data_IF_212488184930
#
_entry.id   IF_212488184930
#
_cell.length_a   1.000
_cell.length_b   1.000
_cell.length_c   1.000
_cell.angle_alpha   90.00
_cell.angle_beta   90.00
_cell.angle_gamma   90.00
#
_symmetry.space_group_name_H-M   'P 1'
#
loop_
_entity.id
_entity.type
_entity.pdbx_description
1 polymer ?
#
# COMPACT_ATOMS: atom_id res chain seq x y z
N UNK A 1 35.13 47.12 -1.33
CA UNK A 1 35.22 45.92 -3.11
C UNK A 1 34.54 44.43 -2.94
N UNK A 2 34.70 44.11 -1.62
CA UNK A 2 34.28 42.60 -1.51
C UNK A 2 33.07 42.20 -1.27
N UNK A 3 32.05 42.91 -0.59
CA UNK A 3 30.91 42.82 -0.26
C UNK A 3 30.07 43.05 -1.25
N UNK A 4 30.38 44.29 -2.06
CA UNK A 4 29.48 44.20 -3.28
C UNK A 4 29.28 42.80 -4.72
N UNK A 5 30.57 42.17 -4.96
CA UNK A 5 30.25 40.75 -5.61
C UNK A 5 29.80 40.06 -4.85
N UNK A 6 29.65 39.93 -3.55
CA UNK A 6 29.35 38.83 -2.98
C UNK A 6 27.43 38.82 -2.87
N UNK A 7 27.51 40.36 -3.07
CA UNK A 7 25.90 40.47 -2.60
C UNK A 7 25.52 40.55 -4.92
N UNK A 8 26.24 41.35 -5.88
CA UNK A 8 26.14 40.71 -6.87
C UNK A 8 25.96 39.54 -7.45
N UNK A 9 26.93 38.08 -6.92
CA UNK A 9 26.84 36.70 -6.94
C UNK A 9 25.65 36.11 -6.39
N UNK A 10 25.30 37.11 -5.21
CA UNK A 10 24.75 36.04 -4.00
C UNK A 10 23.16 36.28 -4.38
N UNK A 11 22.54 37.42 -5.07
CA UNK A 11 21.45 37.61 -5.11
C UNK A 11 20.64 37.44 -6.11
N UNK A 12 21.54 36.72 -7.61
CA UNK A 12 21.25 36.10 -8.22
C UNK A 12 20.52 34.61 -7.75
N UNK A 13 21.65 34.13 -7.61
CA UNK A 13 21.51 32.79 -6.28
C UNK A 13 20.43 32.42 -5.74
N UNK A 14 19.84 33.48 -4.85
CA UNK A 14 18.64 33.64 -4.11
C UNK A 14 17.90 34.06 -4.64
N UNK A 15 17.03 34.53 -5.60
CA UNK A 15 16.09 34.67 -6.41
C UNK A 15 15.57 32.83 -7.35
N UNK A 16 17.41 32.55 -7.52
CA UNK A 16 17.07 31.47 -8.24
C UNK A 16 16.16 30.71 -7.32
N UNK A 17 16.98 30.43 -5.52
CA UNK A 17 16.51 29.40 -4.69
C UNK A 17 15.24 29.71 -4.39
N UNK A 18 14.75 30.71 -4.19
CA UNK A 18 13.42 31.58 -4.67
C UNK A 18 12.17 31.13 -5.13
N UNK A 19 12.78 31.19 -6.54
CA UNK A 19 11.80 30.45 -7.57
C UNK A 19 12.11 28.86 -7.51
N UNK A 20 13.10 28.14 -7.18
CA UNK A 20 12.90 26.46 -6.97
C UNK A 20 11.94 26.58 -6.03
N UNK A 21 11.77 27.02 -5.12
CA UNK A 21 11.41 26.73 -3.79
C UNK A 21 9.62 27.06 -3.99
N UNK A 22 9.45 28.64 -4.90
CA UNK A 22 8.38 28.56 -5.46
C UNK A 22 7.17 27.34 -6.22
N UNK A 23 8.30 26.73 -7.40
CA UNK A 23 8.26 26.20 -8.20
C UNK A 23 7.87 25.11 -7.55
N UNK A 24 8.38 24.54 -6.44
CA UNK A 24 7.71 23.38 -5.52
C UNK A 24 6.75 23.28 -4.66
N UNK A 25 6.59 24.67 -3.96
CA UNK A 25 5.22 24.80 -3.39
C UNK A 25 3.92 24.94 -4.69
N UNK A 26 4.26 25.29 -5.93
CA UNK A 26 3.07 25.21 -6.47
C UNK A 26 3.00 23.74 -7.28
N UNK A 27 4.10 23.16 -7.66
CA UNK A 27 3.96 21.47 -7.76
C UNK A 27 3.10 21.15 -7.16
N UNK A 28 3.67 21.24 -5.85
CA UNK A 28 3.06 20.20 -4.57
C UNK A 28 1.48 20.74 -4.69
N UNK A 29 1.19 21.96 -4.57
CA UNK A 29 -0.13 22.30 -4.74
C UNK A 29 -1.12 21.89 -5.74
N UNK A 30 -0.47 21.65 -7.01
CA UNK A 30 -1.32 21.10 -8.03
C UNK A 30 -0.76 19.55 -8.12
N UNK A 31 -0.25 18.62 -7.39
CA UNK A 31 0.00 17.74 -7.01
C UNK A 31 -1.55 17.16 -6.07
N UNK A 32 -1.37 18.19 -5.10
CA UNK A 32 -2.62 17.98 -3.68
C UNK A 32 -4.01 18.04 -4.37
N UNK A 33 -4.44 19.15 -5.27
CA UNK A 33 -5.55 18.99 -6.50
C UNK A 33 -6.23 17.68 -7.25
N UNK A 34 -4.96 16.48 -7.62
CA UNK A 34 -5.57 15.58 -7.88
C UNK A 34 -5.65 14.34 -6.50
N UNK A 35 -4.34 14.43 -5.80
CA UNK A 35 -5.00 13.98 -4.53
C UNK A 35 -5.86 13.74 -3.95
N UNK A 36 -6.65 15.10 -3.61
CA UNK A 36 -7.89 14.93 -2.90
C UNK A 36 -8.93 14.64 -3.46
N UNK A 37 -8.96 14.72 -5.35
CA UNK A 37 -9.97 14.06 -5.68
C UNK A 37 -10.52 12.74 -5.89
N UNK A 38 -9.18 12.11 -6.09
CA UNK A 38 -8.48 10.58 -5.29
C UNK A 38 -9.11 10.16 -4.03
N UNK A 39 -8.76 10.57 -3.21
CA UNK A 39 -9.14 10.58 -1.82
C UNK A 39 -10.72 10.91 -1.49
N UNK A 40 -11.14 11.75 -1.83
CA UNK A 40 -13.03 11.68 -2.34
C UNK A 40 -13.34 10.38 -2.42
N UNK A 41 -13.12 9.89 -3.80
CA UNK A 41 -13.71 8.78 -4.39
C UNK A 41 -13.09 7.29 -3.54
N UNK A 42 -11.85 7.17 -3.25
CA UNK A 42 -11.25 6.22 -2.23
C UNK A 42 -12.38 6.34 -0.72
N UNK A 43 -12.70 7.48 -0.33
CA UNK A 43 -13.65 7.38 1.17
C UNK A 43 -14.71 6.99 0.62
N UNK A 44 -15.56 7.61 -0.33
CA UNK A 44 -16.23 7.40 -0.80
C UNK A 44 -16.75 5.40 -1.36
N UNK A 45 -15.62 5.21 -1.84
CA UNK A 45 -15.63 3.78 -1.81
C UNK A 45 -15.45 3.03 -0.73
N UNK A 46 -14.96 3.48 -0.14
CA UNK A 46 -14.57 2.56 1.53
C UNK A 46 -15.57 2.96 2.36
N UNK A 47 -16.36 3.95 2.75
CA UNK A 47 -17.46 3.80 3.09
C UNK A 47 -18.79 2.85 2.67
N UNK A 48 -19.06 3.04 1.61
CA UNK A 48 -19.62 1.53 0.78
C UNK A 48 -19.65 0.15 1.00
N UNK A 49 -18.12 -0.14 0.93
CA UNK A 49 -17.25 -1.25 1.28
C UNK A 49 -17.69 -1.61 2.46
N UNK A 50 -17.41 -0.33 3.47
CA UNK A 50 -17.78 -0.50 5.08
C UNK A 50 -19.29 -0.90 5.36
N UNK A 51 -20.21 -0.64 5.09
CA UNK A 51 -21.69 -0.76 4.75
C UNK A 51 -21.80 -2.03 4.15
N UNK A 52 -21.18 -2.29 3.21
CA UNK A 52 -21.63 -3.72 2.69
C UNK A 52 -21.30 -5.06 3.74
N UNK A 53 -20.19 -4.57 4.39
CA UNK A 53 -19.33 -5.96 4.97
C UNK A 53 -20.09 -5.92 6.10
N UNK A 54 -20.53 -5.17 6.63
CA UNK A 54 -21.60 -4.91 8.05
C UNK A 54 -22.72 -5.46 8.14
N UNK A 55 -23.59 -5.17 6.85
CA UNK A 55 -24.54 -6.30 6.70
C UNK A 55 -24.25 -7.13 6.20
N UNK A 56 -22.91 -7.56 5.53
CA UNK A 56 -22.92 -9.33 5.97
C UNK A 56 -22.47 -9.71 6.60
N UNK A 57 -22.08 -9.07 7.96
CA UNK A 57 -21.15 -9.42 9.56
C UNK A 57 -22.64 -9.73 9.76
N UNK A 58 -23.78 -8.56 9.97
CA UNK A 58 -25.10 -8.95 10.37
C UNK A 58 -25.58 -10.14 10.18
N UNK A 59 -25.76 -10.43 8.46
CA UNK A 59 -26.23 -11.77 8.36
C UNK A 59 -25.61 -13.02 8.38
N UNK A 60 -24.20 -12.69 8.63
CA UNK A 60 -23.57 -14.19 9.04
C UNK A 60 -23.42 -14.68 10.29
N UNK A 61 -23.86 -13.67 11.09
CA UNK A 61 -24.17 -14.07 12.66
C UNK A 61 -24.99 -14.93 13.45
N UNK A 62 -25.24 -15.55 12.64
CA UNK A 62 -26.80 -16.81 12.59
C UNK A 62 -26.17 -17.93 12.03
N UNK A 63 -26.01 -19.07 12.51
CA UNK A 63 -25.27 -19.76 13.19
C UNK A 63 -24.12 -20.41 12.99
N UNK A 64 -22.86 -21.19 13.86
CA UNK A 64 -21.59 -21.77 14.22
C UNK A 64 -20.45 -21.62 14.43
N UNK A 65 -20.43 -21.39 15.54
CA UNK A 65 -18.99 -21.48 16.05
C UNK A 65 -18.34 -23.26 16.03
N UNK A 66 -17.74 -23.16 15.13
CA UNK A 66 -16.54 -24.33 14.86
C UNK A 66 -15.33 -23.88 14.92
N UNK A 67 -14.37 -24.32 15.72
CA UNK A 67 -13.48 -23.90 15.64
C UNK A 67 -12.53 -24.90 14.85
N UNK A 68 -12.18 -25.27 13.66
CA UNK A 68 -11.80 -26.14 12.82
C UNK A 68 -10.42 -26.13 12.37
N UNK A 69 -9.51 -26.24 12.98
CA UNK A 69 -7.98 -26.23 12.73
C UNK A 69 -7.89 -27.10 11.69
N UNK A 70 -7.59 -26.45 10.33
CA UNK A 70 -7.34 -26.91 8.79
C UNK A 70 -5.75 -26.56 8.56
N UNK A 71 -4.89 -27.79 8.47
CA UNK A 71 -3.95 -27.77 7.35
C UNK A 71 -4.49 -27.84 6.04
N UNK A 72 -3.87 -27.32 5.10
CA UNK A 72 -4.10 -26.91 3.69
C UNK A 72 -5.45 -26.19 3.69
N UNK A 73 -5.68 -24.67 3.89
CA UNK A 73 -6.58 -23.67 3.14
C UNK A 73 -5.66 -22.74 2.49
N UNK A 74 -5.68 -22.73 1.37
CA UNK A 74 -5.04 -22.16 0.39
C UNK A 74 -4.94 -20.47 0.66
N UNK A 75 -3.93 -20.20 1.20
CA UNK A 75 -3.78 -18.87 2.09
C UNK A 75 -4.60 -17.75 0.98
N UNK A 76 -4.19 -18.20 0.45
CA UNK A 76 -5.03 -16.33 -0.90
C UNK A 76 -6.90 -16.46 -1.00
N UNK A 77 -7.54 -17.88 -0.43
CA UNK A 77 -8.94 -18.58 -0.48
C UNK A 77 -9.60 -16.65 0.39
N UNK A 78 -10.37 -15.87 -0.42
CA UNK A 78 -11.16 -14.82 -0.42
C UNK A 78 -9.81 -13.80 -0.37
N UNK A 79 -8.81 -13.81 -0.68
CA UNK A 79 -7.94 -12.64 -0.73
C UNK A 79 -8.17 -11.80 -2.25
N UNK A 80 -8.42 -10.35 -1.90
CA UNK A 80 -8.10 -9.13 -3.03
C UNK A 80 -6.95 -9.24 -4.03
N UNK A 81 -7.14 -10.19 -4.38
CA UNK A 81 -5.58 -10.57 -5.42
C UNK A 81 -5.87 -9.51 -6.55
N UNK A 82 -6.54 -8.37 -7.00
CA UNK A 82 -6.61 -7.54 -7.90
C UNK A 82 -4.96 -6.48 -8.31
N UNK A 83 -4.83 -6.08 -9.80
CA UNK A 83 -3.23 -6.02 -9.77
C UNK A 83 -2.53 -6.99 -9.00
N UNK A 84 -2.20 -8.26 -8.69
CA UNK A 84 -1.35 -8.83 -8.51
C UNK A 84 -0.83 -9.62 -9.70
N UNK A 85 0.70 -9.83 -10.29
CA UNK A 85 1.13 -10.90 -11.01
C UNK A 85 0.46 -12.33 -10.83
N UNK A 86 0.37 -13.29 -11.48
CA UNK A 86 0.20 -14.46 -11.14
C UNK A 86 1.59 -15.09 -10.91
N UNK A 87 2.71 -14.86 -11.61
CA UNK A 87 3.98 -15.48 -10.60
C UNK A 87 4.10 -15.19 -9.58
N UNK A 88 3.86 -13.49 -9.40
CA UNK A 88 3.84 -12.93 -7.57
C UNK A 88 3.26 -13.84 -6.57
N UNK A 89 1.64 -13.99 -6.93
CA UNK A 89 0.81 -14.73 -5.97
C UNK A 89 1.07 -16.13 -5.89
N UNK A 90 1.54 -16.78 -6.77
CA UNK A 90 2.38 -18.59 -7.03
C UNK A 90 3.39 -18.60 -5.19
N UNK A 91 3.82 -17.48 -5.45
CA UNK A 91 5.55 -16.66 -4.19
C UNK A 91 4.31 -16.39 -3.04
N UNK A 92 3.82 -15.91 -2.89
CA UNK A 92 3.12 -15.35 -1.54
C UNK A 92 2.05 -16.00 -1.26
N UNK A 93 1.37 -17.45 -2.32
CA UNK A 93 0.68 -19.03 -1.26
C UNK A 93 1.67 -19.59 -0.93
N UNK A 94 3.24 -19.32 -1.11
CA UNK A 94 3.84 -20.27 -0.28
C UNK A 94 4.88 -19.75 0.81
N UNK A 95 5.17 -18.37 0.63
CA UNK A 95 5.50 -17.46 1.77
C UNK A 95 3.74 -16.87 2.51
N UNK A 96 3.23 -16.96 2.76
CA UNK A 96 2.05 -16.72 3.64
C UNK A 96 2.16 -17.74 5.05
N UNK A 97 1.82 -17.04 5.91
CA UNK A 97 1.82 -17.69 7.44
C UNK A 97 0.94 -17.69 7.83
N UNK A 98 -0.11 -16.80 7.39
CA UNK A 98 -1.68 -16.78 7.40
C UNK A 98 -2.71 -16.97 6.33
N UNK A 99 -4.43 -16.11 6.85
CA UNK A 99 -5.20 -15.96 6.13
C UNK A 99 -4.73 -14.46 4.81
N UNK A 100 -4.21 -14.69 3.89
CA UNK A 100 -3.93 -13.29 3.02
C UNK A 100 -5.47 -12.59 2.94
N UNK A 101 -5.34 -11.27 3.28
CA UNK A 101 -6.45 -10.52 3.08
C UNK A 101 -6.57 -9.46 1.78
N UNK A 102 -5.23 -9.38 1.13
CA UNK A 102 -5.26 -8.73 -0.36
C UNK A 102 -3.46 -8.50 -0.41
N UNK A 103 -3.25 -9.21 -1.83
CA UNK A 103 -2.32 -8.74 -2.65
C UNK A 103 -1.91 -7.60 -3.64
N UNK A 104 -1.09 -7.37 -3.60
CA UNK A 104 -0.73 -6.11 -4.69
C UNK A 104 1.03 -6.72 -5.44
N UNK A 105 0.84 -6.11 -6.80
CA UNK A 105 2.39 -6.08 -7.50
C UNK A 105 2.48 -5.08 -8.08
N UNK A 106 4.27 -4.78 -8.28
CA UNK A 106 4.43 -4.95 -9.21
C UNK A 106 5.29 -5.37 -10.29
N UNK A 107 5.97 -5.28 -11.02
CA UNK A 107 7.27 -5.80 -11.88
C UNK A 107 8.21 -6.63 -11.06
N UNK A 108 8.42 -6.58 -9.98
CA UNK A 108 9.64 -6.69 -9.14
C UNK A 108 9.60 -6.94 -7.88
N UNK A 109 8.37 -6.67 -7.23
CA UNK A 109 8.14 -6.50 -5.75
C UNK A 109 6.07 -7.06 -5.55
N UNK A 110 6.58 -8.09 -4.76
CA UNK A 110 4.93 -8.81 -4.41
C UNK A 110 4.87 -8.13 -2.41
N UNK A 111 3.40 -7.65 -2.70
CA UNK A 111 3.13 -6.68 -1.27
C UNK A 111 1.71 -7.51 -0.79
N UNK A 112 1.26 -7.62 0.14
CA UNK A 112 0.50 -8.61 0.80
C UNK A 112 0.35 -8.08 2.37
N UNK A 113 -0.96 -8.21 2.75
CA UNK A 113 -1.55 -8.07 3.99
C UNK A 113 -1.80 -10.02 4.49
N UNK A 114 -1.35 -10.09 5.22
CA UNK A 114 -1.98 -11.62 6.05
C UNK A 114 -2.52 -10.99 7.74
N UNK A 115 -3.25 -12.05 8.06
CA UNK A 115 -3.94 -12.33 9.34
C UNK A 115 -3.19 -13.37 9.91
N UNK A 116 -2.30 -12.94 11.05
CA UNK A 116 -1.61 -14.51 11.90
C UNK A 116 -2.22 -14.04 13.21
N UNK A 117 -1.85 -15.34 14.02
CA UNK A 117 -2.54 -15.98 15.17
C UNK A 117 -2.97 -14.49 16.05
N UNK A 118 -4.22 -14.66 16.44
CA UNK A 118 -4.48 -13.56 17.56
C UNK A 118 -5.49 -12.55 17.01
N UNK A 119 -5.47 -12.72 15.91
CA UNK A 119 -5.98 -11.74 15.22
C UNK A 119 -5.00 -10.47 14.60
N UNK A 120 -3.86 -10.34 14.69
CA UNK A 120 -2.61 -9.41 14.37
C UNK A 120 -3.18 -9.75 13.01
N UNK A 121 -2.56 -8.08 12.11
CA UNK A 121 -2.54 -7.97 10.87
C UNK A 121 -0.67 -7.36 10.63
N UNK A 122 -0.45 -8.45 9.60
CA UNK A 122 1.03 -8.09 9.25
C UNK A 122 1.09 -7.65 7.64
N UNK A 123 2.00 -6.49 7.39
CA UNK A 123 2.36 -6.42 5.76
C UNK A 123 3.50 -7.10 5.55
N UNK A 124 3.35 -7.51 4.84
CA UNK A 124 5.05 -8.21 4.36
C UNK A 124 5.06 -7.71 2.34
N UNK A 125 6.19 -7.29 2.64
CA UNK A 125 6.89 -6.75 1.11
C UNK A 125 7.97 -8.00 0.49
N UNK A 126 7.69 -8.62 -0.77
CA UNK A 126 8.99 -9.46 -0.80
C UNK A 126 9.41 -8.90 -2.21
N UNK A 127 10.69 -8.83 -2.78
CA UNK A 127 11.78 -8.55 -4.25
C UNK A 127 11.17 -9.91 -4.49
N UNK A 128 10.95 -10.11 -5.81
CA UNK A 128 10.30 -11.40 -6.35
C UNK A 128 11.39 -11.07 -7.64
N UNK A 129 12.36 -12.51 -8.09
CA UNK A 129 13.20 -12.20 -8.79
C UNK A 129 13.65 -14.12 -9.63
N UNK A 130 12.99 -13.43 -10.96
CA UNK A 130 12.88 -15.16 -11.37
C UNK A 130 11.87 -16.13 -10.60
N UNK A 131 10.78 -15.68 -10.08
CA UNK A 131 9.96 -16.18 -9.44
C UNK A 131 10.34 -16.97 -7.94
N UNK A 132 11.18 -15.93 -7.30
CA UNK A 132 11.47 -16.48 -6.14
C UNK A 132 11.90 -15.17 -5.39
N UNK A 133 11.69 -15.31 -4.17
CA UNK A 133 12.01 -14.52 -3.18
C UNK A 133 13.31 -14.45 -3.23
N UNK A 134 13.60 -12.96 -3.34
CA UNK A 134 15.08 -12.33 -3.44
C UNK A 134 15.58 -11.79 -2.28
N UNK A 135 14.27 -11.11 -1.25
CA UNK A 135 14.11 -10.49 -0.25
C UNK A 135 12.75 -9.93 0.58
N UNK A 136 12.74 -9.99 1.61
CA UNK A 136 11.57 -10.21 2.27
C UNK A 136 11.36 -9.25 3.47
N UNK A 137 10.65 -8.56 3.71
CA UNK A 137 10.47 -7.44 4.67
C UNK A 137 9.12 -7.49 5.51
N UNK A 138 8.55 -7.53 6.74
CA UNK A 138 7.52 -7.54 7.24
C UNK A 138 7.13 -6.26 8.75
N UNK A 139 5.99 -5.54 8.69
CA UNK A 139 5.51 -4.77 9.28
C UNK A 139 4.57 -5.02 9.86
N UNK A 140 4.13 -4.56 11.16
CA UNK A 140 2.89 -5.29 12.00
C UNK A 140 3.39 -5.42 13.39
#
# INVERSE_FOLDING_TARGET
MTLDLLLDLGLPGLVFLGICVWLIRKAARAARTEADLEGERLQGALAEELRAARARAEQSQRPGLAAVRTADVDPLAGADVRGADPVHLAVVARSAEGAVLWVRSNETHAVWCERIGGGREVIRVARVEGGAVAEQWSFG
#
